data_IF_863284776731
#
_entry.id   IF_863284776731
#
_cell.length_a   1.000
_cell.length_b   1.000
_cell.length_c   1.000
_cell.angle_alpha   90.00
_cell.angle_beta   90.00
_cell.angle_gamma   90.00
#
_symmetry.space_group_name_H-M   'P 1'
#
loop_
_entity.id
_entity.type
_entity.pdbx_description
1 polymer ?
#
# COMPACT_ATOMS: atom_id res chain seq x y z
N UNK A 1 4.48 -7.15 26.56
CA UNK A 1 5.17 -7.74 25.05
C UNK A 1 5.18 -6.85 24.39
N UNK A 2 6.68 -6.94 23.78
CA UNK A 2 6.99 -5.68 22.96
C UNK A 2 6.52 -6.43 21.52
N UNK A 3 5.97 -5.22 20.40
CA UNK A 3 5.58 -5.76 19.46
C UNK A 3 7.01 -6.32 18.54
N UNK A 4 6.99 -6.81 18.01
CA UNK A 4 8.29 -7.40 16.64
C UNK A 4 8.45 -6.18 15.60
N UNK A 5 9.68 -6.35 15.74
CA UNK A 5 10.35 -5.06 14.48
C UNK A 5 9.66 -5.57 13.14
N UNK A 6 10.01 -7.08 13.10
CA UNK A 6 9.77 -7.56 11.95
C UNK A 6 8.04 -6.93 11.41
N UNK A 7 8.44 -6.33 10.04
CA UNK A 7 7.29 -5.99 9.69
C UNK A 7 5.92 -6.37 9.72
N UNK A 8 6.49 -7.88 8.82
CA UNK A 8 5.42 -8.83 8.53
C UNK A 8 4.86 -9.29 9.82
N UNK A 9 5.34 -9.88 10.68
CA UNK A 9 4.60 -9.92 12.28
C UNK A 9 3.66 -9.20 12.68
N UNK A 10 4.66 -7.58 13.02
CA UNK A 10 3.60 -6.83 13.55
C UNK A 10 2.41 -6.44 12.14
N UNK A 11 2.43 -6.55 11.42
CA UNK A 11 1.47 -6.34 10.13
C UNK A 11 0.35 -7.01 10.77
N UNK A 12 0.52 -8.63 10.67
CA UNK A 12 -0.19 -9.75 10.97
C UNK A 12 -0.86 -9.41 12.55
N UNK A 13 -0.64 -9.05 13.56
CA UNK A 13 -0.88 -8.33 14.96
C UNK A 13 -1.64 -7.77 15.05
N UNK A 14 -1.75 -6.82 13.76
CA UNK A 14 -2.48 -5.79 13.80
C UNK A 14 -4.19 -5.87 14.13
N UNK A 15 -5.11 -5.17 14.84
CA UNK A 15 -6.05 -5.31 14.70
C UNK A 15 -6.78 -3.93 14.26
N UNK A 16 -7.71 -4.45 13.02
CA UNK A 16 -8.29 -2.83 12.52
C UNK A 16 -9.84 -2.93 12.22
N UNK A 17 -10.32 -1.95 12.87
CA UNK A 17 -12.16 -2.43 12.96
C UNK A 17 -12.70 -1.81 11.59
N UNK A 18 -13.87 -1.83 11.55
CA UNK A 18 -14.68 -1.65 10.29
C UNK A 18 -15.50 -0.33 10.90
N UNK A 19 -15.14 0.59 10.04
CA UNK A 19 -16.14 1.98 10.36
C UNK A 19 -17.07 2.05 8.93
N UNK A 20 -18.24 3.30 9.58
CA UNK A 20 -18.82 3.41 8.92
C UNK A 20 -18.06 4.56 7.34
N UNK A 21 -18.28 4.45 5.87
CA UNK A 21 -18.02 4.65 5.32
C UNK A 21 -17.41 6.25 5.56
N UNK A 22 -16.45 7.27 4.89
CA UNK A 22 -15.67 8.66 4.68
C UNK A 22 -15.77 9.03 3.64
N UNK A 23 -16.65 10.17 3.65
CA UNK A 23 -16.97 10.92 2.06
C UNK A 23 -14.84 11.57 1.84
N UNK A 24 -14.09 11.46 3.01
CA UNK A 24 -12.70 12.10 2.95
C UNK A 24 -11.76 10.69 2.36
N UNK A 25 -12.26 10.00 2.11
CA UNK A 25 -11.86 8.61 1.04
C UNK A 25 -10.82 9.25 0.16
N UNK A 26 -11.96 9.59 -0.98
CA UNK A 26 -11.71 9.51 -2.33
C UNK A 26 -10.88 10.54 -2.42
N UNK A 27 -10.55 12.09 -1.58
CA UNK A 27 -9.80 12.78 -1.31
C UNK A 27 -8.15 12.14 -0.63
N UNK A 28 -8.33 11.51 0.44
CA UNK A 28 -7.03 10.86 0.83
C UNK A 28 -6.33 10.20 -0.10
N UNK A 29 -7.53 9.34 -1.09
CA UNK A 29 -6.29 8.77 -2.15
C UNK A 29 -6.13 9.78 -2.89
N UNK A 30 -6.47 10.55 -3.93
CA UNK A 30 -6.39 11.67 -4.60
C UNK A 30 -4.69 12.41 -4.11
N UNK A 31 -4.83 12.22 -2.66
CA UNK A 31 -3.23 13.35 -2.09
C UNK A 31 -2.38 12.36 -2.25
N UNK A 32 -2.29 10.84 -2.23
CA UNK A 32 -1.47 9.89 -1.87
C UNK A 32 -1.04 9.41 -3.22
N UNK A 33 -2.04 9.77 -4.40
CA UNK A 33 -1.89 9.66 -5.80
C UNK A 33 -0.97 10.69 -6.36
N UNK A 34 -1.20 12.16 -5.78
CA UNK A 34 -0.28 13.07 -5.73
C UNK A 34 1.16 13.14 -5.61
N UNK A 35 1.14 12.33 -3.92
CA UNK A 35 2.08 12.24 -3.38
C UNK A 35 3.61 11.52 -3.79
N UNK A 36 2.88 9.99 -4.17
CA UNK A 36 3.42 9.09 -5.23
C UNK A 36 4.21 9.35 -6.41
N UNK A 37 3.27 10.13 -7.27
CA UNK A 37 3.65 10.71 -8.52
C UNK A 37 5.15 11.82 -8.25
N UNK A 38 5.39 12.71 -6.80
CA UNK A 38 6.24 13.38 -6.86
C UNK A 38 7.02 12.75 -6.38
N UNK A 39 7.30 11.59 -5.89
CA UNK A 39 8.23 11.01 -5.04
C UNK A 39 8.85 9.90 -6.15
N UNK A 40 8.25 9.11 -7.09
CA UNK A 40 8.59 8.44 -7.85
C UNK A 40 8.97 8.85 -9.44
N UNK A 41 9.74 8.19 -10.32
CA UNK A 41 10.36 8.56 -11.45
C UNK A 41 8.81 8.29 -12.17
N UNK A 42 8.44 8.76 -12.95
CA UNK A 42 7.28 8.80 -14.06
C UNK A 42 7.37 7.58 -15.08
N UNK A 43 8.58 7.43 -15.35
CA UNK A 43 8.79 6.75 -16.46
C UNK A 43 8.43 5.17 -15.94
N UNK A 44 8.31 5.16 -14.76
CA UNK A 44 8.62 3.79 -14.34
C UNK A 44 7.43 3.49 -14.00
N UNK A 45 6.12 4.42 -13.82
CA UNK A 45 4.91 3.68 -13.41
C UNK A 45 3.99 4.43 -14.44
N UNK A 46 2.95 3.91 -14.33
CA UNK A 46 1.68 4.22 -15.03
C UNK A 46 0.46 5.15 -14.44
N UNK A 47 -0.83 4.09 -14.47
CA UNK A 47 -2.27 4.66 -13.89
C UNK A 47 -1.58 4.69 -12.41
N UNK A 48 -2.77 5.29 -11.76
CA UNK A 48 -2.62 4.73 -10.12
C UNK A 48 -4.01 4.70 -9.83
N UNK A 49 -4.66 3.98 -9.05
CA UNK A 49 -6.32 3.70 -8.92
C UNK A 49 -6.79 3.26 -7.77
N UNK A 50 -7.70 3.68 -7.37
CA UNK A 50 -8.24 3.52 -6.00
C UNK A 50 -9.23 2.04 -6.44
N UNK A 51 -9.32 1.34 -4.99
CA UNK A 51 -9.66 0.05 -5.32
C UNK A 51 -9.90 -0.66 -3.95
N UNK A 52 -10.91 -1.26 -3.71
CA UNK A 52 -11.17 -2.38 -2.62
C UNK A 52 -12.35 -1.30 -2.12
N UNK A 53 -12.45 -1.74 -0.40
CA UNK A 53 -13.57 -1.72 0.02
C UNK A 53 -14.00 0.17 0.43
N UNK A 54 -12.98 0.76 0.47
CA UNK A 54 -12.92 1.76 0.57
C UNK A 54 -13.29 2.76 -0.68
N UNK A 55 -13.12 2.57 -1.71
CA UNK A 55 -13.71 2.65 -3.36
C UNK A 55 -14.96 2.69 -3.73
N UNK A 56 -15.76 2.07 -3.07
CA UNK A 56 -17.05 1.82 -3.30
C UNK A 56 -17.54 2.94 -2.07
N UNK A 57 -18.58 4.15 -2.49
CA UNK A 57 -19.65 5.06 -2.02
C UNK A 57 -20.08 4.40 -1.18
N UNK A 58 -20.33 4.86 0.13
CA UNK A 58 -21.59 4.61 1.01
C UNK A 58 -20.92 2.93 1.79
N UNK A 59 -20.30 2.22 1.50
CA UNK A 59 -19.93 1.24 1.89
C UNK A 59 -18.71 1.18 3.27
N UNK A 60 -19.16 0.52 4.28
CA UNK A 60 -18.22 0.66 5.81
C UNK A 60 -16.99 0.13 5.61
N UNK A 61 -16.05 0.26 5.87
CA UNK A 61 -15.03 -0.58 5.57
C UNK A 61 -13.93 -0.58 6.58
N UNK A 62 -12.89 -0.55 6.52
CA UNK A 62 -11.47 -1.00 7.24
C UNK A 62 -11.44 0.36 6.81
N UNK A 63 -10.46 1.68 7.52
CA UNK A 63 -10.55 3.00 7.22
C UNK A 63 -9.05 2.78 6.34
N UNK A 64 -8.66 1.76 5.69
CA UNK A 64 -6.98 2.10 4.80
C UNK A 64 -7.63 1.95 3.41
N UNK A 65 -7.15 3.09 2.76
CA UNK A 65 -7.31 3.24 1.47
C UNK A 65 -6.08 2.14 0.71
N UNK A 66 -7.13 1.15 -0.44
CA UNK A 66 -6.08 0.45 -1.01
C UNK A 66 -6.01 1.19 -2.36
N UNK A 67 -4.94 1.23 -2.95
CA UNK A 67 -4.27 1.64 -3.74
C UNK A 67 -3.71 0.54 -5.22
N UNK A 68 -3.73 1.02 -6.15
CA UNK A 68 -3.04 -0.37 -7.26
C UNK A 68 -2.81 1.25 -7.56
N UNK A 69 -1.14 0.28 -8.45
CA UNK A 69 0.40 1.30 -9.00
C UNK A 69 0.44 0.86 -10.45
N UNK A 70 0.36 1.23 -11.30
CA UNK A 70 1.05 0.06 -12.54
C UNK A 70 2.53 0.44 -12.36
N UNK A 71 3.46 -0.33 -12.80
CA UNK A 71 4.72 -0.18 -13.12
C UNK A 71 5.11 -0.74 -14.03
N UNK A 72 6.31 -0.45 -15.03
CA UNK A 72 6.93 -0.50 -16.22
C UNK A 72 7.02 -2.30 -16.15
N UNK A 73 7.38 -2.45 -15.04
CA UNK A 73 8.33 -3.81 -14.24
C UNK A 73 8.30 -3.95 -13.25
N UNK A 74 8.15 -5.44 -12.99
CA UNK A 74 7.98 -5.74 -11.04
C UNK A 74 9.37 -5.47 -10.95
N UNK A 75 10.27 -5.83 -11.55
CA UNK A 75 11.74 -6.25 -11.58
C UNK A 75 11.96 -3.93 -10.54
N UNK A 76 11.48 -3.45 -11.41
CA UNK A 76 11.48 -1.95 -10.79
C UNK A 76 11.35 -1.78 -9.43
N UNK A 77 10.35 -2.04 -9.11
CA UNK A 77 9.46 -2.17 -7.73
C UNK A 77 10.50 -2.61 -6.49
N UNK A 78 11.53 -3.56 -6.61
CA UNK A 78 12.60 -3.57 -6.00
C UNK A 78 13.95 -2.70 -5.85
N UNK A 79 13.87 -2.51 -7.07
CA UNK A 79 15.32 -1.70 -7.80
C UNK A 79 15.35 -0.45 -6.98
N UNK A 80 14.51 0.27 -7.49
CA UNK A 80 13.90 1.65 -7.80
C UNK A 80 12.82 2.31 -7.21
N UNK A 81 11.67 1.72 -6.88
CA UNK A 81 10.72 2.43 -5.96
C UNK A 81 10.72 1.92 -4.88
N UNK A 82 11.04 0.73 -3.97
CA UNK A 82 11.41 0.58 -2.39
C UNK A 82 12.19 1.00 -1.88
N UNK A 83 13.62 1.06 -2.54
CA UNK A 83 14.53 2.61 -1.69
C UNK A 83 13.80 3.58 -1.64
N UNK A 84 13.46 4.29 -2.49
CA UNK A 84 12.36 5.98 -2.37
C UNK A 84 11.78 5.66 -1.40
N UNK A 85 10.69 4.32 -1.40
CA UNK A 85 9.43 4.98 -0.60
C UNK A 85 9.77 4.24 0.96
N UNK A 86 10.78 3.43 1.45
CA UNK A 86 11.55 3.32 2.41
C UNK A 86 12.04 4.59 3.07
N UNK A 87 12.72 5.19 2.54
CA UNK A 87 13.11 6.32 2.92
C UNK A 87 11.80 7.64 3.96
N UNK A 88 10.94 7.34 2.65
CA UNK A 88 9.84 8.22 3.45
C UNK A 88 8.50 7.43 4.27
N UNK A 89 9.27 6.81 4.52
CA UNK A 89 8.70 5.63 5.98
C UNK A 89 7.45 4.68 5.34
N UNK A 90 7.44 3.97 3.81
CA UNK A 90 6.25 3.02 3.57
C UNK A 90 7.08 1.94 4.38
N UNK A 91 6.42 0.79 4.18
CA UNK A 91 7.30 -0.87 4.50
C UNK A 91 7.06 -1.20 3.81
N UNK A 92 7.95 -1.78 3.14
CA UNK A 92 7.72 -2.65 1.63
C UNK A 92 8.09 -4.71 1.99
N UNK A 93 6.82 -4.96 1.28
CA UNK A 93 6.70 -5.95 1.22
C UNK A 93 7.14 -7.47 0.10
N UNK A 94 6.96 -8.49 -0.32
CA UNK A 94 7.49 -8.96 -1.42
C UNK A 94 7.02 -10.44 -1.22
N UNK A 95 6.47 -10.86 -2.29
CA UNK A 95 5.86 -12.23 -2.55
C UNK A 95 6.34 -12.81 -3.62
N UNK A 96 7.09 -13.72 -3.45
CA UNK A 96 7.70 -14.48 -4.62
C UNK A 96 6.69 -15.66 -5.13
N UNK A 97 6.92 -16.14 -6.67
CA UNK A 97 6.16 -17.55 -7.23
C UNK A 97 6.55 -18.27 -6.10
N UNK A 98 5.69 -19.52 -5.88
CA UNK A 98 5.74 -20.42 -4.95
C UNK A 98 6.24 -21.64 -6.10
N UNK A 99 7.48 -22.36 -6.12
CA UNK A 99 8.21 -23.13 -6.59
C UNK A 99 6.55 -24.42 -6.88
N UNK A 100 6.97 -24.63 -8.44
CA UNK A 100 5.26 -25.95 -8.85
C UNK A 100 4.04 -25.29 -8.62
N UNK A 101 3.62 -24.08 -8.16
CA UNK A 101 2.43 -23.97 -8.42
C UNK A 101 2.89 -21.98 -9.39
N UNK A 102 1.97 -22.09 -10.56
CA UNK A 102 1.49 -20.87 -11.02
C UNK A 102 0.95 -19.80 -10.34
N UNK A 103 2.21 -18.84 -9.92
CA UNK A 103 1.87 -17.83 -9.58
C UNK A 103 2.47 -16.61 -9.98
N UNK A 104 1.77 -14.95 -9.77
CA UNK A 104 2.68 -13.78 -9.93
C UNK A 104 3.23 -13.33 -8.82
N UNK A 105 4.41 -13.28 -9.22
CA UNK A 105 5.30 -12.44 -7.74
C UNK A 105 4.82 -11.37 -7.75
N UNK A 106 4.48 -10.84 -5.90
CA UNK A 106 3.46 -9.63 -5.82
C UNK A 106 4.50 -8.48 -4.75
N UNK A 107 4.12 -7.63 -4.76
CA UNK A 107 4.88 -6.16 -3.76
C UNK A 107 3.66 -5.48 -3.46
N UNK A 108 3.80 -5.30 -2.47
CA UNK A 108 3.09 -4.03 -1.88
C UNK A 108 3.86 -3.64 -1.09
N UNK A 109 3.11 -2.24 -0.18
CA UNK A 109 3.46 -1.38 0.60
C UNK A 109 2.41 -0.84 1.68
N UNK A 110 3.19 -0.72 2.82
CA UNK A 110 1.89 -0.19 4.18
C UNK A 110 2.21 1.33 4.58
N UNK A 111 1.64 2.05 3.90
CA UNK A 111 1.73 3.49 4.83
C UNK A 111 0.73 3.63 6.56
N UNK A 112 1.55 4.11 6.95
CA UNK A 112 1.06 4.78 8.57
C UNK A 112 1.32 5.57 9.06
N UNK A 113 0.61 6.31 9.92
CA UNK A 113 -0.02 7.21 10.53
C UNK A 113 1.42 8.06 11.45
N UNK A 114 1.21 8.83 12.01
CA UNK A 114 1.79 9.18 13.50
C UNK A 114 1.87 8.22 14.59
N UNK A 115 0.74 8.09 14.56
CA UNK A 115 0.63 6.85 16.10
C UNK A 115 0.87 5.17 15.46
N UNK A 116 1.72 4.92 14.45
CA UNK A 116 1.48 3.78 13.60
C UNK A 116 0.51 3.21 12.99
N UNK A 117 -0.94 3.57 12.77
CA UNK A 117 -2.25 2.72 12.22
C UNK A 117 -1.64 2.77 10.82
N UNK A 118 -1.88 1.59 10.13
CA UNK A 118 -2.24 1.53 8.13
C UNK A 118 -3.11 2.72 8.11
N UNK A 119 -2.80 2.80 6.95
CA UNK A 119 -3.38 4.59 6.68
C UNK A 119 -3.79 4.00 4.85
N UNK A 120 -2.39 3.34 4.30
CA UNK A 120 -2.81 2.92 2.84
C UNK A 120 -2.24 1.86 2.32
N UNK A 121 -2.75 1.16 1.80
CA UNK A 121 -1.95 -0.14 1.01
C UNK A 121 -1.84 0.07 -0.37
N UNK A 122 -0.71 -0.18 -0.59
CA UNK A 122 0.03 0.54 -2.10
C UNK A 122 0.12 -0.96 -2.71
N UNK A 123 -0.57 -1.48 -3.84
CA UNK A 123 0.05 -2.49 -4.51
C UNK A 123 0.26 -2.82 -5.92
#
# INVERSE_FOLDING_TARGET
MKPSSDPVARALQEHVEIVAYDPVWPQRFAAEAAHLRSLLPGELIGRIEHFGSTAVPGLSAKPIIDMLVEVRALEDVAQHIAPLLREHGYEFFWRDTEPGLPGIAYAWFIKRDAHGRRTHHIH
#
